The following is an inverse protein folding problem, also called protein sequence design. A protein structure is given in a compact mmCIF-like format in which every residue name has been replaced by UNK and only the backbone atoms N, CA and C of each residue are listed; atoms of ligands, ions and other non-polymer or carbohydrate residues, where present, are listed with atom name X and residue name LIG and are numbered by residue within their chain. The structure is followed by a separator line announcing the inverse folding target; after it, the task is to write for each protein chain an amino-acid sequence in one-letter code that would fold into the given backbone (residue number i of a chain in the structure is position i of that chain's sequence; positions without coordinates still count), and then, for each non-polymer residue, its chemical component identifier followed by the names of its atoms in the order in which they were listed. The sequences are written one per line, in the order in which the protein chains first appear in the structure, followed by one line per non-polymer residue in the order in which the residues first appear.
data_IF_219339132563
#
_entry.id   IF_219339132563
#
_cell.length_a   1.000
_cell.length_b   1.000
_cell.length_c   1.000
_cell.angle_alpha   90.00
_cell.angle_beta   90.00
_cell.angle_gamma   90.00
#
_symmetry.space_group_name_H-M   'P 1'
#
loop_
_entity.id
_entity.type
_entity.pdbx_description
1 polymer ?
#
# COMPACT_ATOMS: atom_id res chain seq x y z
N UNK A 1 29.34 14.80 40.94
CA UNK A 1 28.33 14.43 40.16
C UNK A 1 28.41 13.00 39.16
N UNK A 2 27.74 12.19 39.63
CA UNK A 2 27.86 10.88 38.70
C UNK A 2 27.10 10.98 37.72
N UNK A 3 27.12 10.81 36.69
CA UNK A 3 26.19 10.69 35.49
C UNK A 3 26.32 8.98 35.04
N UNK A 4 25.41 8.48 36.05
CA UNK A 4 24.90 6.74 35.87
C UNK A 4 24.89 6.68 34.21
N UNK A 5 25.19 5.58 33.92
CA UNK A 5 24.15 4.59 33.18
C UNK A 5 24.41 4.55 31.68
N UNK A 6 25.34 4.26 31.02
CA UNK A 6 25.41 3.45 30.00
C UNK A 6 26.09 2.00 30.04
N UNK A 7 25.02 1.15 29.52
CA UNK A 7 25.05 -0.18 30.00
C UNK A 7 26.37 -0.93 29.33
N UNK A 8 27.68 -1.43 30.04
CA UNK A 8 28.72 -1.85 29.16
C UNK A 8 28.21 -3.40 28.69
N UNK A 9 27.62 -3.15 28.03
CA UNK A 9 27.10 -4.83 27.22
C UNK A 9 26.41 -5.02 26.18
N UNK A 10 27.33 -3.61 25.19
CA UNK A 10 28.13 -3.74 23.70
C UNK A 10 29.64 -3.58 23.49
N UNK A 11 30.01 -4.65 24.50
CA UNK A 11 30.98 -5.01 23.75
C UNK A 11 30.85 -5.74 22.43
N UNK A 12 31.31 -4.60 21.55
CA UNK A 12 31.63 -5.01 20.22
C UNK A 12 32.36 -6.13 20.13
N UNK A 13 31.93 -7.21 20.37
CA UNK A 13 32.74 -8.66 20.11
C UNK A 13 33.29 -8.59 19.01
N UNK A 14 34.82 -8.93 19.16
CA UNK A 14 36.16 -8.96 18.46
C UNK A 14 35.98 -10.17 17.65
N UNK A 15 35.46 -9.82 16.09
CA UNK A 15 34.97 -10.69 15.21
C UNK A 15 36.68 -11.29 15.28
N UNK A 16 36.53 -12.80 15.72
CA UNK A 16 38.02 -13.49 15.70
C UNK A 16 38.85 -12.78 14.23
N UNK A 17 40.26 -12.72 14.47
CA UNK A 17 40.90 -12.29 13.36
C UNK A 17 40.90 -13.53 12.37
N UNK A 18 40.25 -14.42 13.02
CA UNK A 18 40.71 -16.07 12.09
C UNK A 18 39.53 -15.64 10.63
N UNK A 19 37.86 -14.96 11.26
CA UNK A 19 37.21 -15.20 10.28
C UNK A 19 37.32 -13.92 9.36
N UNK A 20 38.19 -12.75 9.81
CA UNK A 20 38.29 -11.78 8.35
C UNK A 20 38.68 -12.31 7.26
N UNK A 21 39.10 -13.37 7.00
CA UNK A 21 39.41 -13.53 5.68
C UNK A 21 38.09 -14.22 5.10
N UNK A 22 37.27 -14.92 5.78
CA UNK A 22 36.07 -15.54 5.34
C UNK A 22 35.29 -14.33 5.44
N UNK A 23 35.02 -13.73 5.35
CA UNK A 23 34.61 -12.20 5.01
C UNK A 23 34.64 -11.68 3.60
N UNK A 24 36.08 -11.36 3.79
CA UNK A 24 37.02 -10.09 2.69
C UNK A 24 36.18 -11.11 1.49
N UNK A 25 36.43 -12.62 1.79
CA UNK A 25 35.86 -13.06 0.33
C UNK A 25 34.40 -13.19 0.07
N UNK A 26 33.59 -13.42 1.15
CA UNK A 26 32.35 -12.91 0.92
C UNK A 26 31.32 -12.08 0.53
N UNK A 27 32.50 -10.61 1.29
CA UNK A 27 31.80 -9.21 1.16
C UNK A 27 31.32 -8.81 -0.54
N UNK A 28 32.50 -9.00 -1.51
CA UNK A 28 32.04 -8.65 -2.40
C UNK A 28 31.21 -9.63 -3.33
N UNK A 29 30.43 -10.59 -3.25
CA UNK A 29 29.69 -11.32 -3.26
C UNK A 29 28.22 -10.34 -3.06
N UNK A 30 27.66 -10.61 -1.61
CA UNK A 30 26.87 -9.51 -0.61
C UNK A 30 26.64 -8.12 -1.55
N UNK A 31 27.15 -7.54 -2.03
CA UNK A 31 27.90 -6.26 -2.45
C UNK A 31 27.23 -6.15 -4.00
N UNK A 32 27.27 -7.58 -4.93
CA UNK A 32 26.95 -7.57 -5.94
C UNK A 32 25.64 -8.18 -5.90
N UNK A 33 25.18 -9.19 -5.38
CA UNK A 33 23.87 -9.13 -5.03
C UNK A 33 23.05 -8.30 -4.75
N UNK A 34 23.30 -7.19 -3.69
CA UNK A 34 22.10 -6.16 -3.16
C UNK A 34 22.38 -5.49 -4.46
N UNK A 35 22.92 -4.82 -5.10
CA UNK A 35 22.43 -4.06 -6.41
C UNK A 35 21.88 -5.38 -7.04
N UNK A 36 21.75 -6.09 -7.80
CA UNK A 36 21.07 -6.91 -8.61
C UNK A 36 19.78 -7.11 -8.03
N UNK A 37 19.50 -7.20 -6.26
CA UNK A 37 18.40 -7.41 -5.67
C UNK A 37 17.80 -5.99 -5.67
N UNK A 38 18.54 -4.76 -5.60
CA UNK A 38 18.09 -3.35 -5.30
C UNK A 38 17.94 -2.66 -6.73
N UNK A 39 18.21 -3.17 -7.96
CA UNK A 39 17.59 -3.08 -9.61
C UNK A 39 16.20 -3.51 -9.77
N UNK A 40 16.25 -4.76 -9.05
CA UNK A 40 14.95 -5.78 -9.45
C UNK A 40 14.01 -5.00 -8.49
N UNK A 41 13.93 -4.83 -7.43
CA UNK A 41 13.16 -4.27 -6.92
C UNK A 41 12.87 -2.76 -6.89
N UNK A 42 13.73 -2.25 -7.58
CA UNK A 42 13.31 -0.49 -7.90
C UNK A 42 12.39 -0.41 -9.18
N UNK A 43 12.47 -1.75 -10.14
CA UNK A 43 11.76 -2.04 -11.74
C UNK A 43 10.86 -1.99 -10.62
N UNK A 44 10.19 -3.32 -9.82
CA UNK A 44 9.04 -3.68 -8.93
C UNK A 44 8.21 -2.48 -8.75
N UNK A 45 8.80 -1.25 -7.96
CA UNK A 45 8.12 -0.34 -7.42
C UNK A 45 7.25 0.29 -8.29
N UNK A 46 8.16 0.76 -9.44
CA UNK A 46 7.39 1.28 -10.80
C UNK A 46 6.75 0.69 -11.49
N UNK A 47 7.10 -0.52 -11.88
CA UNK A 47 5.25 -1.11 -12.17
C UNK A 47 4.05 -1.27 -11.56
N UNK A 48 4.60 -1.15 -10.13
CA UNK A 48 3.26 -1.22 -9.62
C UNK A 48 2.60 0.52 -8.97
N UNK A 49 3.57 1.16 -9.29
CA UNK A 49 3.07 2.74 -9.49
C UNK A 49 2.38 2.79 -10.44
N UNK A 50 2.72 2.26 -12.01
CA UNK A 50 2.34 2.71 -12.92
C UNK A 50 0.89 1.67 -12.84
N UNK A 51 0.65 0.77 -12.23
CA UNK A 51 -0.24 -0.46 -12.15
C UNK A 51 -1.21 0.80 -11.22
N UNK A 52 -1.32 1.55 -10.23
CA UNK A 52 -1.77 2.25 -9.24
C UNK A 52 -2.58 3.37 -10.35
N UNK A 53 -1.85 3.98 -11.26
CA UNK A 53 -1.79 4.98 -11.13
C UNK A 53 -3.01 4.91 -12.86
N UNK A 54 -2.78 3.74 -13.47
CA UNK A 54 -3.60 3.05 -14.43
C UNK A 54 -5.45 3.02 -13.64
N UNK A 55 -5.10 2.11 -13.12
CA UNK A 55 -6.34 1.71 -12.16
C UNK A 55 -6.60 2.66 -11.33
N UNK A 56 -6.08 3.48 -11.16
CA UNK A 56 -6.96 5.23 -11.14
C UNK A 56 -7.50 6.17 -12.02
N UNK A 57 -6.90 6.19 -12.87
CA UNK A 57 -7.54 6.53 -14.46
C UNK A 57 -9.04 5.27 -14.80
N UNK A 58 -8.81 4.73 -14.78
CA UNK A 58 -10.02 3.72 -15.25
C UNK A 58 -11.24 3.57 -14.28
N UNK A 59 -10.69 4.00 -12.93
CA UNK A 59 -12.10 4.12 -11.66
C UNK A 59 -12.61 5.60 -12.01
N UNK A 60 -11.85 6.40 -12.42
CA UNK A 60 -12.49 7.86 -12.99
C UNK A 60 -13.57 7.47 -13.90
N UNK A 61 -12.83 6.97 -14.88
CA UNK A 61 -13.34 6.97 -16.35
C UNK A 61 -14.50 6.05 -16.14
N UNK A 62 -15.13 5.03 -15.61
CA UNK A 62 -15.99 4.62 -15.40
C UNK A 62 -16.98 5.06 -13.95
N UNK A 63 -16.55 5.96 -13.30
CA UNK A 63 -17.20 7.18 -12.91
C UNK A 63 -18.23 7.60 -13.41
N UNK A 64 -17.53 8.30 -14.53
CA UNK A 64 -17.65 9.47 -15.37
C UNK A 64 -18.98 8.63 -16.65
N UNK A 65 -18.64 7.31 -16.96
CA UNK A 65 -19.64 6.71 -17.72
C UNK A 65 -20.76 6.19 -17.21
N UNK A 66 -20.70 5.82 -15.54
CA UNK A 66 -21.88 6.02 -14.86
C UNK A 66 -22.57 6.70 -14.44
N UNK A 67 -22.21 8.25 -14.54
CA UNK A 67 -22.74 9.71 -14.49
C UNK A 67 -23.73 9.50 -15.86
N UNK A 68 -22.59 9.63 -16.77
CA UNK A 68 -23.39 9.55 -18.07
C UNK A 68 -24.53 8.66 -18.30
N UNK A 69 -24.88 7.60 -18.00
CA UNK A 69 -25.93 6.71 -17.81
C UNK A 69 -26.89 6.85 -17.39
N UNK A 70 -27.01 7.43 -15.83
CA UNK A 70 -27.25 8.30 -14.80
C UNK A 70 -28.50 8.96 -15.41
N UNK A 71 -27.68 10.11 -16.36
CA UNK A 71 -28.20 10.60 -16.71
C UNK A 71 -29.38 11.10 -17.91
N UNK A 72 -28.88 10.10 -18.55
CA UNK A 72 -29.66 9.24 -19.70
C UNK A 72 -30.83 8.50 -19.11
N UNK A 73 -30.84 7.76 -18.15
CA UNK A 73 -31.72 6.90 -17.61
C UNK A 73 -32.75 7.86 -17.13
N UNK A 74 -32.44 8.81 -16.34
CA UNK A 74 -33.47 10.30 -15.75
C UNK A 74 -34.21 10.39 -17.02
N UNK A 75 -33.50 11.19 -17.98
CA UNK A 75 -34.74 11.44 -19.77
C UNK A 75 -35.53 9.88 -19.77
N UNK A 76 -35.37 9.06 -19.79
CA UNK A 76 -36.23 7.76 -20.12
C UNK A 76 -37.21 7.18 -18.42
N UNK A 77 -36.94 7.65 -17.85
CA UNK A 77 -37.82 7.40 -17.08
C UNK A 77 -37.73 6.26 -15.92
N UNK A 78 -36.22 5.86 -16.33
CA UNK A 78 -35.89 4.45 -15.78
C UNK A 78 -35.11 4.44 -14.41
N UNK A 79 -35.01 3.94 -13.53
CA UNK A 79 -34.60 3.86 -12.18
C UNK A 79 -32.92 4.03 -12.13
N UNK A 80 -32.61 5.30 -11.56
CA UNK A 80 -31.25 5.72 -11.76
C UNK A 80 -30.22 4.95 -10.34
N UNK A 81 -29.95 5.28 -10.37
CA UNK A 81 -28.45 4.33 -9.00
C UNK A 81 -28.39 5.23 -7.98
N UNK A 82 -28.70 6.78 -7.97
CA UNK A 82 -29.30 8.03 -6.89
C UNK A 82 -30.30 7.25 -6.09
N UNK A 83 -31.42 7.03 -6.83
CA UNK A 83 -33.19 6.03 -6.06
C UNK A 83 -32.47 4.95 -5.59
N UNK A 84 -32.11 3.88 -5.75
CA UNK A 84 -31.63 3.04 -5.31
C UNK A 84 -30.56 3.06 -3.82
N UNK A 85 -29.97 4.43 -3.76
CA UNK A 85 -29.30 4.57 -2.20
C UNK A 85 -30.06 5.44 -1.47
N UNK A 86 -31.05 5.72 -2.00
CA UNK A 86 -32.18 6.55 -0.96
C UNK A 86 -32.87 5.53 -0.26
N UNK A 87 -33.12 4.28 -1.07
CA UNK A 87 -33.92 3.54 -0.39
C UNK A 87 -33.27 2.64 1.23
N UNK A 88 -32.30 1.99 0.61
CA UNK A 88 -31.40 1.31 1.41
C UNK A 88 -30.88 2.33 2.39
N UNK A 89 -30.79 3.48 2.24
CA UNK A 89 -30.41 4.62 3.80
C UNK A 89 -31.74 4.32 4.71
N UNK A 90 -33.09 4.09 4.07
CA UNK A 90 -34.37 4.70 4.86
C UNK A 90 -34.71 2.65 5.49
N UNK A 91 -34.44 2.35 4.88
CA UNK A 91 -34.03 0.97 5.39
C UNK A 91 -33.12 0.53 6.46
N UNK A 92 -32.05 0.87 6.37
CA UNK A 92 -31.28 0.95 7.53
C UNK A 92 -31.42 2.16 8.64
N UNK A 93 -31.89 2.83 8.21
CA UNK A 93 -32.11 4.09 9.41
C UNK A 93 -33.32 3.77 10.37
N UNK A 94 -34.63 3.12 9.57
CA UNK A 94 -35.43 2.06 9.94
C UNK A 94 -35.63 1.54 11.30
N UNK A 95 -34.57 0.72 11.25
CA UNK A 95 -33.83 -0.34 11.88
C UNK A 95 -33.22 0.24 13.11
N UNK A 96 -32.78 0.92 13.14
CA UNK A 96 -31.96 1.94 13.82
C UNK A 96 -32.70 2.76 15.20
N UNK A 97 -33.61 3.05 14.95
CA UNK A 97 -35.11 3.58 15.53
C UNK A 97 -35.68 2.81 16.80
N UNK A 98 -35.43 1.19 16.18
CA UNK A 98 -36.31 0.17 16.83
C UNK A 98 -35.61 -0.68 18.11
N UNK A 99 -34.09 0.07 18.44
CA UNK A 99 -33.21 -0.35 19.22
C UNK A 99 -33.32 0.83 20.61
N UNK A 100 -34.14 1.77 20.58
CA UNK A 100 -34.27 3.01 21.65
C UNK A 100 -35.82 2.56 22.22
#
# INVERSE_FOLDING_TARGET
MVVEGLPPGIETLPIAPDLQPLIDIIQPFFSKLSVLLGGIFGVYILLLLVRIYYERKHVRLLQDMRYDLDVLNEHYGLPTSKQRKGWLRRVFSSRKKSKK
#
